data_IF_814879081775
#
_entry.id   IF_814879081775
#
_cell.length_a   1.000
_cell.length_b   1.000
_cell.length_c   1.000
_cell.angle_alpha   90.00
_cell.angle_beta   90.00
_cell.angle_gamma   90.00
#
_symmetry.space_group_name_H-M   'P 1'
#
loop_
_entity.id
_entity.type
_entity.pdbx_description
1 polymer ?
#
# COMPACT_ATOMS: atom_id res chain seq x y z
N UNK A 1 -8.69 -12.44 -25.40
CA UNK A 1 -7.02 -12.41 -24.80
C UNK A 1 -7.19 -10.89 -24.24
N UNK A 2 -7.15 -10.40 -22.75
CA UNK A 2 -6.60 -8.78 -22.98
C UNK A 2 -5.12 -9.13 -22.51
N UNK A 3 -4.45 -8.37 -24.07
CA UNK A 3 -3.29 -8.22 -24.60
C UNK A 3 -2.74 -7.41 -22.85
N UNK A 4 -1.93 -7.76 -21.75
CA UNK A 4 -1.58 -7.47 -20.74
C UNK A 4 -0.41 -6.09 -21.07
N UNK A 5 -0.74 -4.92 -20.41
CA UNK A 5 0.60 -3.70 -21.03
C UNK A 5 1.69 -4.57 -19.94
N UNK A 6 2.46 -4.32 -20.49
CA UNK A 6 3.88 -4.56 -19.59
C UNK A 6 4.40 -4.76 -18.66
N UNK A 7 3.44 -3.82 -17.67
CA UNK A 7 3.44 -3.55 -16.71
C UNK A 7 2.21 -3.52 -16.06
N UNK A 8 1.70 -3.68 -14.53
CA UNK A 8 0.35 -4.04 -14.06
C UNK A 8 0.66 -2.85 -12.91
N UNK A 9 -0.44 -2.48 -12.64
CA UNK A 9 -0.35 -1.20 -11.41
C UNK A 9 -1.76 -1.54 -10.41
N UNK A 10 -1.39 -1.12 -9.11
CA UNK A 10 -2.32 -1.87 -8.04
C UNK A 10 -2.77 -0.52 -7.35
N UNK A 11 -4.36 -0.53 -7.35
CA UNK A 11 -5.34 0.79 -6.32
C UNK A 11 -4.62 0.72 -4.88
N UNK A 12 -4.01 1.66 -4.09
CA UNK A 12 -3.38 1.46 -2.89
C UNK A 12 -4.63 1.64 -2.42
N UNK A 13 -5.93 2.52 -2.94
CA UNK A 13 -7.29 2.11 -1.79
C UNK A 13 -8.61 1.25 -2.00
N UNK A 14 -8.38 0.65 -2.74
CA UNK A 14 -9.15 -0.76 -3.21
C UNK A 14 -8.37 -1.94 -3.60
N UNK A 15 -6.91 -2.10 -3.97
CA UNK A 15 -6.29 -3.35 -4.23
C UNK A 15 -6.96 -4.09 -5.56
N UNK A 16 -7.68 -2.58 -6.46
CA UNK A 16 -7.64 -2.97 -7.61
C UNK A 16 -6.12 -3.54 -8.18
N UNK A 17 -6.24 -4.32 -9.51
CA UNK A 17 -5.20 -4.21 -10.59
C UNK A 17 -5.24 -4.02 -11.66
N UNK A 18 -4.60 -2.70 -12.23
CA UNK A 18 -4.73 -2.51 -13.87
C UNK A 18 -4.03 -3.43 -14.52
N UNK A 19 -4.72 -3.96 -15.75
CA UNK A 19 -4.04 -4.87 -16.85
C UNK A 19 -4.28 -4.72 -18.23
N UNK A 20 -4.62 -3.64 -17.97
CA UNK A 20 -5.33 -3.20 -19.11
C UNK A 20 -4.24 -3.29 -20.69
N UNK A 21 -4.71 -3.15 -22.31
CA UNK A 21 -3.85 -2.98 -23.27
C UNK A 21 -2.91 -1.82 -23.14
N UNK A 22 -4.34 -0.50 -22.93
CA UNK A 22 -3.30 0.76 -22.30
C UNK A 22 -2.40 0.94 -21.69
N UNK A 23 -1.24 0.91 -21.89
CA UNK A 23 -0.01 1.35 -20.81
C UNK A 23 -0.66 2.09 -20.03
N UNK A 24 -0.63 2.37 -18.35
CA UNK A 24 -1.30 2.68 -17.14
C UNK A 24 -0.66 4.41 -17.87
N UNK A 25 -0.04 4.70 -18.10
CA UNK A 25 1.03 5.90 -17.99
C UNK A 25 0.54 6.46 -18.88
N UNK A 26 0.26 6.21 -20.52
CA UNK A 26 -0.89 6.48 -21.25
C UNK A 26 -2.22 7.45 -20.77
N UNK A 27 -2.35 6.53 -19.85
CA UNK A 27 -4.22 6.88 -19.28
C UNK A 27 -4.25 8.56 -18.90
N UNK A 28 -5.39 9.07 -19.42
CA UNK A 28 -5.85 10.80 -18.70
C UNK A 28 -5.41 10.79 -17.69
N UNK A 29 -4.83 12.21 -17.29
CA UNK A 29 -5.01 12.02 -15.38
C UNK A 29 -5.72 12.23 -14.69
N UNK A 30 -7.48 12.62 -15.36
CA UNK A 30 -8.45 12.19 -14.93
C UNK A 30 -9.35 10.92 -14.86
N UNK A 31 -7.88 10.05 -14.84
CA UNK A 31 -8.80 8.48 -14.64
C UNK A 31 -8.63 8.15 -13.01
N UNK A 32 -10.09 7.57 -12.91
CA UNK A 32 -10.14 7.00 -11.59
C UNK A 32 -10.24 5.24 -11.48
N UNK A 33 -10.00 5.06 -10.28
CA UNK A 33 -9.87 3.59 -10.44
C UNK A 33 -11.37 3.29 -10.36
N UNK A 34 -12.00 1.93 -11.01
CA UNK A 34 -13.61 1.62 -11.82
C UNK A 34 -13.77 0.96 -10.26
N UNK A 35 -13.07 1.11 -9.62
CA UNK A 35 -14.27 0.19 -8.15
C UNK A 35 -14.39 1.37 -7.23
N UNK A 36 -13.54 2.18 -6.51
CA UNK A 36 -13.38 2.86 -5.65
C UNK A 36 -13.30 4.61 -5.74
N UNK A 37 -13.30 4.88 -6.94
CA UNK A 37 -12.99 6.71 -7.41
C UNK A 37 -12.03 6.85 -7.04
N UNK A 38 -10.62 6.33 -6.73
CA UNK A 38 -9.26 6.78 -6.15
C UNK A 38 -8.74 7.75 -7.81
N UNK A 39 -8.37 8.69 -7.52
CA UNK A 39 -7.18 9.36 -8.64
C UNK A 39 -5.98 8.50 -9.26
N UNK A 40 -5.82 8.62 -10.68
CA UNK A 40 -4.87 7.89 -10.96
C UNK A 40 -2.93 8.08 -10.09
N UNK A 41 -3.18 8.78 -9.40
CA UNK A 41 -1.98 9.30 -8.14
C UNK A 41 -1.92 7.91 -7.23
N UNK A 42 -3.07 7.34 -7.15
CA UNK A 42 -2.74 6.49 -6.14
C UNK A 42 -2.47 5.45 -5.98
N UNK A 43 -2.12 5.09 -7.87
CA UNK A 43 -1.95 3.67 -8.44
C UNK A 43 -0.11 3.55 -7.91
N UNK A 44 -0.24 2.20 -8.13
CA UNK A 44 1.69 1.85 -7.70
C UNK A 44 1.79 0.74 -8.48
N UNK A 45 2.89 0.51 -8.66
CA UNK A 45 3.48 -1.01 -9.79
C UNK A 45 3.12 -1.75 -8.98
N UNK A 46 2.48 -2.74 -9.70
CA UNK A 46 2.32 -4.14 -9.04
C UNK A 46 3.40 -4.70 -9.77
N UNK A 47 4.00 -5.48 -8.92
CA UNK A 47 5.36 -7.02 -9.32
C UNK A 47 5.22 -8.19 -9.28
N UNK A 48 4.00 -8.58 -8.73
CA UNK A 48 3.45 -10.15 -8.96
C UNK A 48 2.64 -10.40 -10.11
N UNK A 49 3.16 -11.65 -10.62
CA UNK A 49 2.03 -12.26 -11.92
C UNK A 49 0.58 -11.57 -11.95
N UNK A 50 0.09 -11.39 -12.66
CA UNK A 50 -1.32 -11.13 -12.92
C UNK A 50 -2.02 -12.16 -13.80
N UNK A 51 -3.14 -13.00 -12.64
CA UNK A 51 -3.87 -14.02 -13.20
C UNK A 51 -5.12 -13.77 -13.88
N UNK A 52 -5.59 -14.49 -14.39
CA UNK A 52 -7.10 -14.36 -15.06
C UNK A 52 -8.34 -13.39 -14.51
N UNK A 53 -8.38 -13.88 -13.00
CA UNK A 53 -9.22 -13.21 -12.25
C UNK A 53 -8.42 -12.43 -11.34
N UNK A 54 -7.48 -11.87 -11.24
CA UNK A 54 -6.54 -11.07 -10.07
C UNK A 54 -7.62 -9.80 -9.59
N UNK A 55 -8.70 -9.47 -10.27
CA UNK A 55 -9.89 -8.52 -9.71
C UNK A 55 -11.34 -9.20 -9.12
N UNK A 56 -10.82 -10.51 -8.63
CA UNK A 56 -11.54 -11.47 -8.02
C UNK A 56 -12.32 -10.18 -6.76
N UNK A 57 -13.84 -10.31 -6.39
CA UNK A 57 -13.73 -9.55 -4.84
C UNK A 57 -13.02 -10.16 -3.63
N UNK A 58 -12.73 -12.08 -3.91
CA UNK A 58 -12.25 -11.96 -2.77
C UNK A 58 -11.01 -11.51 -2.86
N UNK A 59 -10.35 -11.94 -3.60
CA UNK A 59 -8.87 -11.47 -3.77
C UNK A 59 -8.63 -10.09 -3.42
N UNK A 60 -9.42 -9.57 -4.09
CA UNK A 60 -9.49 -8.01 -3.80
C UNK A 60 -9.84 -6.95 -2.24
N UNK A 61 -10.26 -8.00 -1.20
CA UNK A 61 -10.59 -7.69 -0.31
C UNK A 61 -9.49 -8.28 0.93
N UNK A 62 -9.07 -9.22 0.56
CA UNK A 62 -7.87 -9.80 1.17
C UNK A 62 -6.28 -8.61 0.98
N UNK A 63 -6.51 -8.35 -0.15
CA UNK A 63 -5.92 -7.31 -0.60
C UNK A 63 -5.91 -5.73 -0.06
N UNK A 64 -6.82 -5.16 0.02
CA UNK A 64 -7.28 -4.15 1.02
C UNK A 64 -7.07 -4.24 2.49
N UNK A 65 -7.42 -5.18 2.93
CA UNK A 65 -7.43 -5.74 4.29
C UNK A 65 -5.63 -5.88 4.84
N UNK A 66 -4.55 -6.52 3.66
CA UNK A 66 -2.88 -6.33 3.68
C UNK A 66 -2.53 -5.23 3.71
N UNK A 67 -2.99 -4.06 2.64
CA UNK A 67 -2.62 -2.89 2.45
C UNK A 67 -2.75 -1.99 3.81
N UNK A 68 -4.49 -2.14 4.52
CA UNK A 68 -4.74 -1.43 5.45
C UNK A 68 -3.99 -1.93 6.92
N UNK A 69 -3.89 -2.73 6.63
CA UNK A 69 -2.26 -3.72 7.83
C UNK A 69 -1.43 -3.06 7.58
N UNK A 70 -0.53 -3.06 6.34
CA UNK A 70 0.95 -2.55 6.17
C UNK A 70 0.76 -0.82 6.53
N UNK A 71 -0.45 -0.36 6.20
CA UNK A 71 -0.33 1.35 6.59
C UNK A 71 -0.26 1.92 7.76
N UNK A 72 -1.38 0.89 9.08
CA UNK A 72 -1.19 1.18 10.38
C UNK A 72 0.58 0.45 10.68
N UNK A 73 1.17 -0.21 10.20
CA UNK A 73 2.22 -0.33 10.40
C UNK A 73 2.88 0.28 10.93
N UNK A 74 3.21 0.96 9.13
CA UNK A 74 3.96 1.97 8.65
C UNK A 74 3.12 3.76 9.75
N UNK A 75 2.28 3.43 9.96
CA UNK A 75 2.10 4.66 11.08
C UNK A 75 2.40 4.30 12.58
N UNK A 76 2.55 3.02 12.90
CA UNK A 76 2.51 3.06 14.52
C UNK A 76 4.26 2.59 14.72
N UNK A 77 4.73 2.41 13.40
CA UNK A 77 6.59 1.92 13.43
C UNK A 77 7.25 3.13 14.37
N UNK A 78 7.35 3.97 13.08
CA UNK A 78 7.95 5.36 13.61
C UNK A 78 7.58 6.06 15.20
N UNK A 79 6.06 6.10 15.31
CA UNK A 79 5.59 6.37 16.98
C UNK A 79 6.19 5.14 18.32
N UNK A 80 6.27 3.84 17.70
CA UNK A 80 6.74 2.77 18.70
C UNK A 80 8.86 2.92 19.03
N UNK A 81 9.02 3.49 17.69
CA UNK A 81 10.51 3.75 17.88
C UNK A 81 10.59 4.89 18.75
N UNK A 82 10.25 5.82 18.81
CA UNK A 82 10.63 7.50 19.11
C UNK A 82 9.85 7.12 20.69
N UNK A 83 9.00 6.35 20.63
CA UNK A 83 8.41 6.14 22.78
C UNK A 83 9.40 5.08 23.14
N UNK A 84 9.98 4.10 22.43
CA UNK A 84 11.29 3.06 23.12
C UNK A 84 12.21 3.93 23.12
N UNK A 85 12.69 4.70 22.35
CA UNK A 85 14.07 5.92 22.76
C UNK A 85 13.66 6.27 24.15
N UNK A 86 12.94 7.15 24.20
CA UNK A 86 12.26 8.00 25.42
C UNK A 86 12.13 7.07 26.40
N UNK A 87 11.62 5.85 26.74
CA UNK A 87 11.56 5.01 27.74
C UNK A 87 12.98 4.47 27.81
N UNK A 88 13.94 4.69 26.92
CA UNK A 88 15.66 4.18 27.57
C UNK A 88 16.07 5.30 28.01
N UNK A 89 16.11 6.26 27.40
CA UNK A 89 16.59 7.34 27.73
C UNK A 89 15.87 7.86 29.38
N UNK A 90 15.16 7.84 29.44
CA UNK A 90 14.28 7.94 30.83
C UNK A 90 14.89 6.93 31.75
N UNK A 91 15.00 5.68 31.50
CA UNK A 91 15.75 4.66 32.61
C UNK A 91 16.93 5.21 32.80
N UNK A 92 17.90 5.20 31.92
CA UNK A 92 19.46 6.02 31.64
C UNK A 92 19.12 6.82 32.73
N UNK A 93 18.66 7.85 32.81
CA UNK A 93 18.70 8.73 33.70
C UNK A 93 18.54 8.71 34.99
N UNK A 94 17.33 8.18 35.29
CA UNK A 94 16.84 7.39 36.75
C UNK A 94 17.99 6.75 37.02
N UNK A 95 18.94 5.62 36.74
CA UNK A 95 19.84 5.20 37.06
C UNK A 95 20.88 5.64 37.13
N UNK A 96 21.76 6.58 36.33
CA UNK A 96 22.49 7.44 36.81
C UNK A 96 22.31 8.52 37.87
N UNK A 97 20.90 8.99 38.15
CA UNK A 97 20.85 9.77 39.79
C UNK A 97 20.62 9.15 41.06
N UNK A 98 20.32 7.53 40.80
CA UNK A 98 20.09 6.30 41.88
C UNK A 98 21.27 6.43 42.37
N UNK A 99 22.17 5.83 41.57
CA UNK A 99 23.66 5.56 41.50
C UNK A 99 25.08 6.19 41.58
#
# INVERSE_FOLDING_TARGET
MRVASKQAYICRDCGYIYNERTPFDKLPDNYFCPVCGAPKRRFKPYQPAVTKNVNDTDMRKARKAQIKRDEAIGRALPIAIVVGVVALAGLYFYLNSTF
#
